data_IF_287617751092
#
_entry.id   IF_287617751092
#
_cell.length_a   1.000
_cell.length_b   1.000
_cell.length_c   1.000
_cell.angle_alpha   90.00
_cell.angle_beta   90.00
_cell.angle_gamma   90.00
#
_symmetry.space_group_name_H-M   'P 1'
#
loop_
_entity.id
_entity.type
_entity.pdbx_description
1 polymer ?
#
# COMPACT_ATOMS: atom_id res chain seq x y z
N UNK A 1 -11.55 2.11 -16.79
CA UNK A 1 -11.58 1.02 -15.68
C UNK A 1 -10.24 1.53 -15.22
N UNK A 2 -9.96 2.10 -13.86
CA UNK A 2 -8.65 1.70 -12.96
C UNK A 2 -8.52 0.27 -12.66
N UNK A 3 -7.25 -0.09 -13.18
CA UNK A 3 -6.45 -1.49 -12.50
C UNK A 3 -6.53 -1.25 -11.37
N UNK A 4 -7.08 -2.41 -10.86
CA UNK A 4 -6.90 -2.93 -9.35
C UNK A 4 -5.87 -3.75 -9.03
N UNK A 5 -4.90 -3.14 -7.31
CA UNK A 5 -3.78 -4.38 -7.16
C UNK A 5 -3.90 -4.37 -5.60
N UNK A 6 -2.95 -5.54 -5.54
CA UNK A 6 -3.15 -6.19 -4.15
C UNK A 6 -1.59 -6.63 -3.60
N UNK A 7 -0.83 -5.81 -2.77
CA UNK A 7 -0.14 -6.35 -2.30
C UNK A 7 -0.25 -6.94 -0.66
N UNK A 8 0.81 -7.91 -0.34
CA UNK A 8 0.60 -8.42 1.18
C UNK A 8 1.98 -7.96 1.53
N UNK A 9 2.16 -7.16 3.08
CA UNK A 9 3.18 -6.65 3.21
C UNK A 9 3.08 -7.37 4.96
N UNK A 10 4.01 -8.06 5.14
CA UNK A 10 4.75 -8.58 6.29
C UNK A 10 4.79 -7.78 7.30
N UNK A 11 4.58 -6.88 8.52
CA UNK A 11 4.65 -6.24 9.32
C UNK A 11 5.59 -6.53 10.57
N UNK A 12 6.51 -7.43 10.27
CA UNK A 12 7.79 -7.87 10.95
C UNK A 12 8.78 -6.66 11.66
N UNK A 13 8.84 -5.61 10.40
CA UNK A 13 9.48 -4.50 10.34
C UNK A 13 8.95 -3.39 11.07
N UNK A 14 7.67 -3.25 11.18
CA UNK A 14 6.85 -1.93 11.08
C UNK A 14 6.21 -1.94 12.99
N UNK A 15 6.60 -0.90 13.62
CA UNK A 15 6.05 -0.46 14.34
C UNK A 15 4.76 -0.72 15.04
N UNK A 16 4.87 -1.09 16.70
CA UNK A 16 3.24 -1.49 16.91
C UNK A 16 2.15 0.00 16.58
N UNK A 17 2.59 0.49 16.60
CA UNK A 17 1.79 1.73 16.00
C UNK A 17 0.69 1.49 14.97
N UNK A 18 1.25 0.53 14.47
CA UNK A 18 0.16 0.11 13.13
C UNK A 18 -0.86 -0.21 13.39
N UNK A 19 -1.70 0.22 14.70
CA UNK A 19 -2.64 0.23 15.00
C UNK A 19 -3.58 1.48 14.09
N UNK A 20 -3.33 2.95 14.40
CA UNK A 20 -3.38 3.88 13.37
C UNK A 20 -3.55 3.79 12.40
N UNK A 21 -5.14 4.03 11.87
CA UNK A 21 -5.30 3.72 10.35
C UNK A 21 -4.56 4.72 9.33
N UNK A 22 -4.45 6.30 9.79
CA UNK A 22 -3.82 7.22 9.05
C UNK A 22 -2.28 6.89 9.37
N UNK A 23 -1.77 6.71 10.27
CA UNK A 23 -0.27 6.28 10.50
C UNK A 23 0.66 5.03 9.84
N UNK A 24 -0.64 4.13 9.74
CA UNK A 24 -0.36 2.88 8.79
C UNK A 24 -0.52 2.97 7.65
N UNK A 25 -1.44 4.04 7.00
CA UNK A 25 -1.31 4.44 5.44
C UNK A 25 -0.03 5.05 4.61
N UNK A 26 0.53 5.96 5.44
CA UNK A 26 1.47 6.72 5.24
C UNK A 26 2.84 6.12 5.55
N UNK A 27 2.90 4.93 5.92
CA UNK A 27 4.15 4.02 6.72
C UNK A 27 4.03 2.69 5.52
N UNK A 28 2.64 2.44 4.84
CA UNK A 28 2.96 1.56 3.31
C UNK A 28 2.79 2.21 2.07
N UNK A 29 2.58 3.70 1.93
CA UNK A 29 2.82 4.47 0.72
C UNK A 29 4.50 4.00 0.18
N UNK A 30 5.22 4.11 1.05
CA UNK A 30 6.62 3.79 0.45
C UNK A 30 6.65 2.60 -0.01
N UNK A 31 6.22 1.32 0.50
CA UNK A 31 6.26 -0.29 -0.10
C UNK A 31 5.29 -0.42 -1.60
N UNK A 32 4.37 0.05 -1.42
CA UNK A 32 3.39 0.36 -2.64
C UNK A 32 3.91 0.79 -3.93
N UNK A 33 4.86 2.14 -3.39
CA UNK A 33 5.73 2.81 -4.61
C UNK A 33 6.77 1.93 -5.74
N UNK A 34 7.22 1.43 -4.50
CA UNK A 34 8.96 0.53 -4.78
C UNK A 34 7.89 -0.85 -5.29
N UNK A 35 7.14 -1.08 -5.48
CA UNK A 35 6.10 -2.53 -5.95
C UNK A 35 5.52 -2.04 -7.62
N UNK A 36 4.97 -0.95 -7.55
CA UNK A 36 3.98 0.14 -8.78
C UNK A 36 5.86 0.21 -9.57
N UNK A 37 7.20 0.89 -8.90
CA UNK A 37 7.78 1.48 -9.78
C UNK A 37 8.96 0.24 -10.17
N UNK A 38 9.45 -0.67 -9.10
CA UNK A 38 10.11 -1.46 -9.45
C UNK A 38 9.96 -2.79 -9.71
N UNK A 39 8.30 -3.77 -9.35
CA UNK A 39 8.38 -4.30 -9.21
C UNK A 39 7.04 -4.70 -10.84
N UNK A 40 6.57 -3.96 -10.89
CA UNK A 40 5.48 -3.69 -11.75
C UNK A 40 6.22 -3.07 -13.04
N UNK A 41 7.05 -2.22 -13.22
CA UNK A 41 7.84 -1.29 -13.83
C UNK A 41 7.01 -0.20 -14.35
N UNK A 42 6.41 0.30 -13.58
CA UNK A 42 5.30 1.79 -13.53
C UNK A 42 5.69 2.99 -13.60
N UNK A 43 5.11 3.84 -14.52
CA UNK A 43 5.63 5.42 -14.90
C UNK A 43 5.12 6.33 -14.34
N UNK A 44 4.89 6.28 -12.36
CA UNK A 44 3.77 6.69 -11.66
C UNK A 44 4.47 7.46 -10.66
N UNK A 45 3.90 8.39 -10.09
CA UNK A 45 4.14 9.47 -8.63
C UNK A 45 3.60 8.44 -7.68
N UNK A 46 3.95 9.08 -6.59
CA UNK A 46 3.58 8.70 -4.63
C UNK A 46 2.10 8.82 -4.80
N UNK A 47 1.91 10.34 -5.55
CA UNK A 47 0.39 11.06 -5.12
C UNK A 47 -0.56 10.31 -6.12
N UNK A 48 -0.35 9.55 -6.92
CA UNK A 48 -1.27 8.70 -7.98
C UNK A 48 -1.32 7.29 -7.11
N UNK A 49 -0.80 7.33 -6.07
CA UNK A 49 -1.14 5.58 -5.16
C UNK A 49 -2.39 5.99 -4.33
N UNK A 50 -3.70 5.21 -4.61
CA UNK A 50 -4.91 5.27 -3.67
C UNK A 50 -4.76 3.90 -3.29
N UNK A 51 -4.64 4.25 -1.75
CA UNK A 51 -4.83 3.04 -0.65
C UNK A 51 -6.63 2.99 -0.60
N UNK A 52 -7.31 1.33 -1.10
CA UNK A 52 -8.36 1.76 -1.11
C UNK A 52 -8.87 0.57 0.21
N UNK A 53 -8.23 -0.48 0.54
CA UNK A 53 -8.66 -1.02 1.38
C UNK A 53 -7.40 -1.53 2.48
N UNK A 54 -7.19 -1.96 4.04
CA UNK A 54 -6.26 -2.54 4.11
C UNK A 54 -6.61 -3.65 5.27
N UNK A 55 -6.60 -4.94 4.90
CA UNK A 55 -6.70 -5.93 5.86
C UNK A 55 -5.66 -6.27 6.77
N UNK A 56 -5.83 -6.53 7.83
CA UNK A 56 -4.98 -7.38 8.69
C UNK A 56 -5.02 -8.56 8.87
N UNK A 57 -4.54 -9.72 8.66
CA UNK A 57 -4.94 -11.02 8.99
C UNK A 57 -4.05 -11.38 10.46
N UNK A 58 -4.58 -12.15 11.52
CA UNK A 58 -4.17 -12.50 12.52
C UNK A 58 -4.12 -13.79 12.59
N UNK A 59 -2.25 -14.25 12.02
CA UNK A 59 -2.38 -15.38 12.24
C UNK A 59 -1.55 -15.73 13.96
N UNK A 60 -2.05 -16.64 14.33
CA UNK A 60 -2.11 -17.05 15.86
C UNK A 60 -0.66 -16.69 16.60
N UNK A 61 0.70 -16.08 15.52
CA UNK A 61 2.10 -15.83 15.77
C UNK A 61 2.92 -15.30 14.91
N UNK A 62 3.43 -14.55 15.64
CA UNK A 62 4.23 -13.26 14.66
C UNK A 62 5.01 -13.62 13.24
N UNK A 63 4.72 -12.91 12.12
CA UNK A 63 4.36 -11.20 12.10
C UNK A 63 2.90 -11.46 11.31
N UNK A 64 2.03 -10.04 11.84
CA UNK A 64 0.99 -9.90 11.30
C UNK A 64 0.79 -9.44 9.50
N UNK A 65 0.00 -10.35 8.70
CA UNK A 65 0.17 -10.11 7.68
C UNK A 65 -1.23 -8.71 7.23
N UNK A 66 -0.58 -7.76 6.07
CA UNK A 66 -1.04 -6.70 5.85
C UNK A 66 -1.44 -6.99 4.36
N UNK A 67 -2.90 -7.33 4.01
CA UNK A 67 -3.45 -7.46 2.67
C UNK A 67 -3.64 -5.59 1.94
N UNK A 68 -3.20 -5.51 1.32
CA UNK A 68 -3.21 -3.76 0.82
C UNK A 68 -3.99 -4.07 -0.60
N UNK A 69 -5.64 -3.70 -0.66
CA UNK A 69 -5.96 -3.16 -1.90
C UNK A 69 -5.58 -1.75 -2.15
N UNK A 70 -4.97 -1.48 -3.56
CA UNK A 70 -4.74 -0.34 -3.93
C UNK A 70 -4.71 0.04 -5.64
N UNK A 71 -4.72 1.37 -5.68
CA UNK A 71 -5.33 1.49 -7.12
C UNK A 71 -4.05 2.67 -7.95
N UNK A 72 -3.96 3.05 -9.21
CA UNK A 72 -3.35 4.43 -9.68
C UNK A 72 -4.10 5.38 -10.01
N UNK A 73 -4.21 6.69 -9.18
CA UNK A 73 -6.07 7.52 -9.83
C UNK A 73 -4.89 8.23 -11.10
N UNK A 74 -5.43 8.83 -12.13
CA UNK A 74 -5.20 9.22 -13.16
C UNK A 74 -4.38 10.48 -12.75
N UNK A 75 -3.41 10.85 -13.41
CA UNK A 75 -2.80 12.26 -13.34
C UNK A 75 -3.93 13.41 -13.60
N UNK A 76 -3.71 13.86 -12.68
CA UNK A 76 -4.74 15.17 -12.54
C UNK A 76 -3.98 15.89 -13.81
N UNK A 77 -4.51 16.16 -15.09
CA UNK A 77 -3.91 17.63 -15.87
C UNK A 77 -4.26 18.44 -15.98
N UNK A 78 -3.03 19.79 -14.86
CA UNK A 78 -3.47 20.50 -14.78
C UNK A 78 -3.74 21.31 -16.31
N UNK A 79 -4.68 21.39 -16.29
CA UNK A 79 -5.93 22.31 -17.40
C UNK A 79 -5.72 23.95 -17.17
#
# INVERSE_FOLDING_TARGET
>A
MSKLYTTIILLEDYPDKFENTKARDISILPTLYAEATTGLGLDINFEQIEILKVETEEHGSSPLEVKVKWQIKPSVQAG
#
